data_IF_430360883695
#
_entry.id   IF_430360883695
#
_cell.length_a   1.000
_cell.length_b   1.000
_cell.length_c   1.000
_cell.angle_alpha   90.00
_cell.angle_beta   90.00
_cell.angle_gamma   90.00
#
_symmetry.space_group_name_H-M   'P 1'
#
loop_
_entity.id
_entity.type
_entity.pdbx_description
1 polymer ?
#
# COMPACT_ATOMS: atom_id res chain seq x y z
N UNK A 1 -52.37 7.53 14.24
CA UNK A 1 -51.47 6.59 14.08
C UNK A 1 -50.44 7.69 14.11
N UNK A 2 -49.31 6.83 15.27
CA UNK A 2 -47.94 8.03 15.59
C UNK A 2 -47.35 7.24 14.52
N UNK A 3 -46.59 8.49 13.93
CA UNK A 3 -45.72 8.01 13.55
C UNK A 3 -44.43 7.69 14.23
N UNK A 4 -43.31 6.26 14.43
CA UNK A 4 -42.46 6.49 15.19
C UNK A 4 -41.30 6.96 14.41
N UNK A 5 -40.89 8.18 15.36
CA UNK A 5 -39.81 9.21 14.62
C UNK A 5 -38.75 7.97 14.88
N UNK A 6 -38.19 7.41 13.87
CA UNK A 6 -37.12 6.39 13.71
C UNK A 6 -36.41 7.75 13.92
N UNK A 7 -35.32 7.91 15.30
CA UNK A 7 -34.22 8.42 15.47
C UNK A 7 -32.65 8.05 14.68
N UNK A 8 -32.38 8.87 13.95
CA UNK A 8 -31.24 8.46 13.09
C UNK A 8 -30.05 7.92 13.40
N UNK A 9 -29.71 6.83 13.75
CA UNK A 9 -28.78 5.88 14.34
C UNK A 9 -27.46 6.64 14.35
N UNK A 10 -26.50 7.12 15.56
CA UNK A 10 -25.32 7.89 15.36
C UNK A 10 -24.62 7.21 14.86
N UNK A 11 -24.06 7.61 13.86
CA UNK A 11 -22.42 7.06 13.07
C UNK A 11 -21.88 6.53 14.01
N UNK A 12 -21.05 4.78 14.51
CA UNK A 12 -20.63 4.56 15.23
C UNK A 12 -18.85 4.84 15.59
N UNK A 13 -18.94 6.19 14.50
CA UNK A 13 -17.33 6.76 14.37
C UNK A 13 -17.43 7.98 15.04
N UNK A 14 -18.59 8.56 15.42
CA UNK A 14 -18.95 9.28 16.56
C UNK A 14 -19.25 9.12 17.88
N UNK A 15 -19.19 7.91 18.37
CA UNK A 15 -19.87 7.73 19.38
C UNK A 15 -19.14 6.33 19.99
N UNK A 16 -18.86 5.08 19.44
CA UNK A 16 -17.92 3.83 19.39
C UNK A 16 -16.78 4.05 20.42
N UNK A 17 -16.40 3.02 21.36
CA UNK A 17 -15.02 3.50 22.05
C UNK A 17 -13.99 3.23 21.10
N UNK A 18 -12.69 4.34 20.76
CA UNK A 18 -11.79 4.38 20.08
C UNK A 18 -11.22 3.35 19.93
N UNK A 19 -10.88 2.51 20.78
CA UNK A 19 -9.81 1.18 20.74
C UNK A 19 -10.78 0.09 20.52
N UNK A 20 -11.81 0.07 20.57
CA UNK A 20 -12.77 -0.97 19.63
C UNK A 20 -12.82 -0.32 18.44
N UNK A 21 -13.18 0.54 17.82
CA UNK A 21 -12.83 1.36 16.72
C UNK A 21 -11.92 1.16 15.89
N UNK A 22 -10.67 1.25 16.12
CA UNK A 22 -9.26 1.04 15.67
C UNK A 22 -9.22 -0.56 15.79
N UNK A 23 -9.24 -1.50 16.38
CA UNK A 23 -9.27 -3.00 16.34
C UNK A 23 -10.63 -3.60 15.17
N UNK A 24 -11.41 -2.58 15.35
CA UNK A 24 -12.16 -3.23 14.15
C UNK A 24 -12.13 -2.84 12.67
N UNK A 25 -11.22 -1.62 12.62
CA UNK A 25 -11.21 -0.91 11.22
C UNK A 25 -9.76 -1.38 10.54
N UNK A 26 -8.27 -1.48 11.70
CA UNK A 26 -7.07 -1.70 11.60
C UNK A 26 -6.81 -3.71 11.46
N UNK A 27 -7.67 -4.02 11.91
CA UNK A 27 -7.30 -5.75 12.05
C UNK A 27 -7.41 -6.24 10.44
N UNK A 28 -8.80 -5.81 10.16
CA UNK A 28 -9.03 -5.92 8.61
C UNK A 28 -8.43 -6.03 7.71
N UNK A 29 -7.82 -4.84 7.82
CA UNK A 29 -6.57 -4.04 6.98
C UNK A 29 -5.31 -4.45 6.88
N UNK A 30 -5.41 -4.90 8.12
CA UNK A 30 -3.72 -5.72 8.19
C UNK A 30 -3.58 -7.00 7.46
N UNK A 31 -4.98 -7.46 7.61
CA UNK A 31 -4.95 -9.15 7.69
C UNK A 31 -5.21 -8.89 5.65
N UNK A 32 -5.60 -8.08 5.33
CA UNK A 32 -5.78 -7.67 3.47
C UNK A 32 -4.30 -7.16 3.20
N UNK A 33 -3.52 -6.37 3.68
CA UNK A 33 -2.28 -6.14 3.45
C UNK A 33 -1.29 -7.33 3.47
N UNK A 34 -1.42 -8.39 4.64
CA UNK A 34 -0.64 -9.90 4.53
C UNK A 34 -1.26 -10.43 3.78
N UNK A 35 -2.21 -10.75 3.38
CA UNK A 35 -2.79 -11.89 2.26
C UNK A 35 -2.41 -11.45 1.06
N UNK A 36 -2.68 -9.98 0.70
CA UNK A 36 -1.53 -9.68 -0.63
C UNK A 36 -0.38 -9.55 -0.70
N UNK A 37 0.41 -9.50 0.05
CA UNK A 37 1.71 -9.95 0.51
C UNK A 37 1.77 -11.41 0.25
N UNK A 38 1.56 -12.65 0.28
CA UNK A 38 1.49 -14.13 0.99
C UNK A 38 1.43 -14.35 -0.60
N UNK A 39 0.11 -13.83 -1.23
CA UNK A 39 -0.46 -14.36 -2.89
C UNK A 39 0.70 -14.14 -3.60
N UNK A 40 1.47 -12.71 -3.36
CA UNK A 40 2.62 -12.23 -4.40
C UNK A 40 3.66 -13.19 -4.39
N UNK A 41 4.14 -13.59 -3.16
CA UNK A 41 5.35 -14.57 -2.86
C UNK A 41 5.03 -15.70 -3.74
N UNK A 42 3.61 -16.23 -3.34
CA UNK A 42 3.25 -17.28 -3.75
C UNK A 42 3.28 -17.41 -5.06
N UNK A 43 2.65 -17.08 -6.05
CA UNK A 43 2.05 -16.69 -7.25
C UNK A 43 4.19 -16.22 -8.11
N UNK A 44 5.25 -15.92 -7.03
CA UNK A 44 6.20 -16.13 -7.73
C UNK A 44 7.25 -17.25 -7.64
N UNK A 45 6.57 -18.29 -6.51
CA UNK A 45 6.90 -19.32 -6.43
C UNK A 45 6.56 -20.36 -7.34
N UNK A 46 5.48 -20.48 -7.88
CA UNK A 46 4.75 -21.28 -8.78
C UNK A 46 5.67 -20.97 -9.86
N UNK A 47 5.90 -19.70 -10.91
CA UNK A 47 6.04 -18.87 -11.79
C UNK A 47 7.99 -19.77 -11.71
N UNK A 48 8.19 -19.64 -10.79
CA UNK A 48 9.67 -20.25 -10.78
C UNK A 48 9.80 -21.41 -10.52
N UNK A 49 9.00 -22.62 -10.19
CA UNK A 49 9.02 -23.66 -10.01
C UNK A 49 8.78 -24.25 -11.71
N UNK A 50 7.79 -23.73 -11.95
CA UNK A 50 7.31 -24.02 -13.16
C UNK A 50 7.27 -24.18 -14.93
N UNK A 51 7.84 -21.90 -15.10
CA UNK A 51 8.62 -21.36 -15.89
C UNK A 51 10.06 -21.33 -16.23
N UNK A 52 11.03 -21.13 -14.28
CA UNK A 52 11.96 -21.28 -13.98
C UNK A 52 12.32 -19.95 -13.63
N UNK A 53 13.82 -19.23 -14.46
CA UNK A 53 14.35 -17.75 -13.82
C UNK A 53 14.12 -17.07 -14.94
N UNK A 54 13.27 -17.29 -16.47
CA UNK A 54 12.96 -16.49 -17.80
C UNK A 54 11.60 -16.18 -16.97
N UNK A 55 10.43 -17.09 -16.17
CA UNK A 55 9.28 -16.56 -15.87
C UNK A 55 9.21 -15.33 -14.65
N UNK A 56 10.21 -15.90 -14.01
CA UNK A 56 9.90 -14.67 -12.45
C UNK A 56 10.97 -13.27 -13.29
N UNK A 57 12.18 -13.04 -13.82
CA UNK A 57 12.32 -12.00 -15.11
C UNK A 57 11.16 -11.49 -15.55
N UNK A 58 10.54 -12.37 -16.03
CA UNK A 58 9.23 -11.80 -16.75
C UNK A 58 8.19 -10.43 -16.03
N UNK A 59 7.71 -11.67 -15.13
CA UNK A 59 6.84 -10.73 -13.79
C UNK A 59 7.63 -9.70 -13.12
N UNK A 60 8.95 -9.48 -12.94
CA UNK A 60 9.45 -8.59 -12.69
C UNK A 60 9.57 -7.47 -13.58
N UNK A 61 10.06 -7.51 -14.90
CA UNK A 61 9.84 -6.46 -15.74
C UNK A 61 8.34 -6.24 -16.09
N UNK A 62 7.58 -6.96 -15.66
CA UNK A 62 5.80 -6.42 -15.65
C UNK A 62 5.72 -5.79 -14.69
N UNK A 63 6.30 -5.97 -13.20
CA UNK A 63 6.15 -5.00 -12.04
C UNK A 63 6.20 -3.50 -11.87
N UNK A 64 6.59 -2.88 -12.63
CA UNK A 64 6.44 -1.49 -12.53
C UNK A 64 4.94 -1.49 -12.98
N UNK A 65 4.59 -1.85 -14.14
CA UNK A 65 2.83 -1.32 -14.89
C UNK A 65 1.87 -1.80 -12.90
N UNK A 66 2.51 -2.82 -12.77
CA UNK A 66 1.63 -3.12 -11.25
C UNK A 66 1.49 -2.08 -10.37
N UNK A 67 2.90 -1.41 -10.43
CA UNK A 67 3.21 -0.59 -9.26
C UNK A 67 2.10 0.87 -9.82
N UNK A 68 1.96 1.35 -10.65
CA UNK A 68 1.28 2.17 -11.29
C UNK A 68 0.29 2.55 -11.47
N UNK A 69 -0.69 1.04 -11.51
CA UNK A 69 -1.94 0.28 -11.23
C UNK A 69 -2.17 0.97 -9.83
N UNK A 70 -1.44 0.25 -9.23
CA UNK A 70 -1.49 0.37 -7.38
C UNK A 70 -1.56 1.82 -7.30
N UNK A 71 -0.67 2.37 -7.17
CA UNK A 71 -0.74 3.85 -6.91
C UNK A 71 -2.01 4.60 -7.62
N UNK A 72 -2.57 4.43 -9.08
CA UNK A 72 -3.72 5.15 -9.58
C UNK A 72 -4.89 4.84 -8.74
N UNK A 73 -4.97 3.12 -8.54
CA UNK A 73 -6.04 3.11 -7.33
C UNK A 73 -5.88 3.17 -5.88
N UNK A 74 -5.05 3.89 -5.66
CA UNK A 74 -4.30 4.44 -4.25
C UNK A 74 -4.72 6.24 -4.47
N UNK A 75 -4.80 6.91 -5.73
CA UNK A 75 -4.95 8.69 -5.89
C UNK A 75 -6.72 8.45 -5.35
N UNK A 76 -7.01 7.36 -6.19
CA UNK A 76 -8.73 7.69 -6.09
C UNK A 76 -9.18 6.83 -4.67
N UNK A 77 -8.75 6.12 -4.50
CA UNK A 77 -9.53 5.47 -3.26
C UNK A 77 -9.20 5.81 -2.20
N UNK A 78 -7.99 6.26 -1.69
CA UNK A 78 -7.43 7.22 -0.77
C UNK A 78 -8.19 9.06 -0.79
N UNK A 79 -8.38 9.52 -1.65
CA UNK A 79 -8.88 10.78 -2.20
C UNK A 79 -10.59 10.76 -2.11
N UNK A 80 -11.10 9.28 -2.73
CA UNK A 80 -12.53 9.47 -2.21
C UNK A 80 -13.20 9.03 -1.53
N UNK A 81 -12.38 8.14 -0.55
CA UNK A 81 -12.81 7.61 1.54
C UNK A 81 -12.74 8.39 1.92
N UNK A 82 -11.57 9.48 2.06
CA UNK A 82 -11.22 10.61 2.59
C UNK A 82 -12.43 11.85 2.67
N UNK A 83 -12.44 12.41 1.34
CA UNK A 83 -13.64 13.36 1.01
C UNK A 83 -14.77 12.82 1.81
N UNK A 84 -15.51 11.84 1.22
CA UNK A 84 -16.59 10.96 1.65
C UNK A 84 -16.66 10.98 2.97
N UNK A 85 -15.69 10.77 3.81
CA UNK A 85 -15.79 10.56 5.48
C UNK A 85 -16.04 12.16 6.05
N UNK A 86 -15.00 13.39 5.14
CA UNK A 86 -14.97 14.39 5.57
C UNK A 86 -16.37 14.90 5.47
N UNK A 87 -17.26 14.49 4.28
CA UNK A 87 -18.64 15.07 4.36
C UNK A 87 -19.47 14.78 4.95
N UNK A 88 -19.34 13.56 5.15
CA UNK A 88 -20.48 12.84 6.43
C UNK A 88 -20.18 12.86 7.64
N UNK A 89 -19.13 13.12 7.71
CA UNK A 89 -18.98 13.98 9.32
C UNK A 89 -19.30 15.57 9.63
N UNK A 90 -19.33 16.13 8.27
CA UNK A 90 -19.68 17.57 8.39
C UNK A 90 -21.23 17.45 7.87
N UNK A 91 -21.77 16.58 8.18
CA UNK A 91 -23.40 16.54 7.75
C UNK A 91 -23.71 17.09 6.02
N UNK A 92 -22.19 17.25 5.25
CA UNK A 92 -22.60 17.75 3.57
C UNK A 92 -23.21 16.44 3.19
N UNK A 93 -24.02 15.15 3.33
CA UNK A 93 -24.70 14.42 2.01
C UNK A 93 -24.40 14.28 0.76
N UNK A 94 -24.91 15.89 0.13
CA UNK A 94 -24.95 15.86 -1.25
C UNK A 94 -23.70 15.76 -1.72
N UNK A 95 -22.57 16.24 -0.91
CA UNK A 95 -21.49 16.47 -1.19
C UNK A 95 -20.43 15.26 -0.87
N UNK A 96 -20.81 14.33 0.20
CA UNK A 96 -20.59 12.86 -0.15
C UNK A 96 -21.04 12.00 -1.23
N UNK A 97 -22.41 12.09 -1.45
CA UNK A 97 -22.77 11.57 -3.35
C UNK A 97 -22.01 11.82 -3.73
N UNK A 98 -21.90 13.00 -4.26
CA UNK A 98 -20.79 13.43 -5.71
C UNK A 98 -19.45 12.73 -5.67
N UNK A 99 -19.04 13.04 -4.23
CA UNK A 99 -17.28 12.01 -4.22
C UNK A 99 -17.34 10.72 -4.52
N UNK A 100 -18.46 9.96 -3.56
CA UNK A 100 -18.91 8.89 -4.06
C UNK A 100 -19.23 8.33 -5.38
N UNK A 101 -19.98 8.94 -6.28
CA UNK A 101 -20.33 8.84 -7.80
C UNK A 101 -19.09 9.10 -8.77
N UNK A 102 -18.55 10.17 -8.14
CA UNK A 102 -16.66 10.81 -9.41
C UNK A 102 -16.00 9.05 -9.13
N UNK A 103 -16.28 9.51 -8.00
CA UNK A 103 -15.15 8.11 -7.69
C UNK A 103 -14.89 7.18 -8.04
N UNK A 104 -15.94 6.35 -8.00
CA UNK A 104 -16.54 4.96 -8.86
C UNK A 104 -16.18 4.63 -10.36
N UNK A 105 -16.86 6.57 -11.20
CA UNK A 105 -16.50 6.28 -12.64
C UNK A 105 -14.91 6.59 -12.81
N UNK A 106 -14.30 7.52 -11.83
CA UNK A 106 -12.70 7.94 -11.83
C UNK A 106 -12.00 6.53 -12.03
N UNK A 107 -12.16 5.36 -10.64
CA UNK A 107 -11.85 4.40 -11.03
C UNK A 107 -12.05 3.45 -11.72
N UNK A 108 -13.53 3.21 -12.75
CA UNK A 108 -13.31 2.73 -13.97
C UNK A 108 -13.00 3.23 -14.65
N UNK A 109 -12.62 4.58 -15.21
CA UNK A 109 -11.98 4.92 -16.33
C UNK A 109 -10.72 4.89 -16.53
N UNK A 110 -9.79 5.29 -15.41
CA UNK A 110 -8.19 5.01 -14.92
C UNK A 110 -8.01 3.71 -15.57
N UNK A 111 -8.72 2.80 -14.91
CA UNK A 111 -8.34 1.24 -14.99
C UNK A 111 -8.50 0.86 -16.12
N UNK A 112 -9.68 1.48 -17.02
CA UNK A 112 -10.00 0.99 -18.60
C UNK A 112 -8.96 1.41 -19.50
N UNK A 113 -8.63 3.30 -19.06
CA UNK A 113 -7.47 3.75 -19.96
C UNK A 113 -6.36 3.28 -19.64
N UNK A 114 -5.79 2.84 -18.39
CA UNK A 114 -4.59 2.09 -18.42
C UNK A 114 -4.42 1.00 -18.80
N UNK A 115 -5.61 -0.01 -18.53
CA UNK A 115 -5.49 -1.06 -19.19
C UNK A 115 -5.38 -1.07 -21.00
N UNK A 116 -6.14 -0.09 -21.48
CA UNK A 116 -5.79 -0.35 -22.94
C UNK A 116 -4.26 0.59 -23.74
N UNK A 117 -4.09 1.60 -22.67
CA UNK A 117 -2.53 1.83 -22.60
C UNK A 117 -2.00 1.26 -22.65
N UNK A 118 -1.32 0.17 -21.98
CA UNK A 118 -0.71 -0.91 -21.70
C UNK A 118 -0.69 -1.86 -22.71
N UNK A 119 -2.13 -2.49 -22.85
CA UNK A 119 -2.21 -3.68 -24.21
C UNK A 119 -1.64 -2.73 -25.59
N UNK A 120 -1.91 -1.60 -25.90
CA UNK A 120 -1.54 -1.11 -26.87
C UNK A 120 -0.10 -0.90 -27.36
N UNK A 121 0.46 -0.33 -25.92
CA UNK A 121 1.68 -0.09 -25.84
C UNK A 121 2.64 -0.85 -24.70
N UNK A 122 2.37 -2.45 -25.10
CA UNK A 122 2.86 -3.45 -23.86
C UNK A 122 4.44 -3.37 -24.45
N UNK A 123 5.13 -2.85 -25.97
CA UNK A 123 6.26 -3.78 -26.04
C UNK A 123 7.36 -2.25 -25.84
N UNK A 124 7.16 -1.52 -26.00
CA UNK A 124 8.04 -0.27 -25.56
C UNK A 124 7.72 -0.13 -24.08
N UNK A 125 6.70 -0.60 -23.29
CA UNK A 125 6.81 -0.25 -21.77
C UNK A 125 7.42 -1.75 -21.30
N UNK A 126 7.75 -2.76 -22.16
CA UNK A 126 8.40 -3.71 -21.67
C UNK A 126 10.49 -3.85 -21.99
N UNK A 127 10.08 -2.97 -22.78
CA UNK A 127 11.75 -2.05 -23.18
C UNK A 127 12.31 -1.28 -21.97
N UNK A 128 11.21 -0.47 -22.08
CA UNK A 128 11.45 0.86 -21.01
C UNK A 128 12.00 0.06 -19.49
N UNK A 129 11.33 -1.06 -19.27
CA UNK A 129 11.26 -1.79 -17.74
C UNK A 129 12.60 -2.43 -17.95
N UNK A 130 13.12 -2.39 -19.09
CA UNK A 130 14.33 -3.48 -19.10
C UNK A 130 14.22 -4.82 -19.38
N UNK A 131 13.30 -4.98 -20.10
CA UNK A 131 13.03 -6.46 -21.08
C UNK A 131 14.55 -7.19 -21.66
N UNK A 132 15.13 -8.03 -21.59
CA UNK A 132 15.81 -8.54 -22.62
C UNK A 132 15.28 -9.59 -23.56
N UNK A 133 16.01 -9.56 -24.71
CA UNK A 133 15.52 -10.56 -25.73
C UNK A 133 14.98 -11.63 -25.18
N UNK A 134 15.37 -12.57 -24.74
CA UNK A 134 15.22 -13.89 -23.92
C UNK A 134 13.85 -13.33 -23.27
N UNK A 135 14.11 -12.64 -22.49
CA UNK A 135 12.54 -12.33 -21.12
C UNK A 135 11.17 -11.67 -21.91
N UNK A 136 11.56 -11.26 -23.07
CA UNK A 136 10.80 -10.50 -24.00
C UNK A 136 9.37 -11.28 -24.16
N UNK A 137 9.51 -12.27 -24.74
CA UNK A 137 8.56 -13.48 -25.52
C UNK A 137 7.62 -13.74 -23.76
N UNK A 138 8.47 -13.74 -23.20
CA UNK A 138 7.57 -14.38 -21.60
C UNK A 138 6.96 -13.19 -21.00
N UNK A 139 7.73 -11.84 -20.76
CA UNK A 139 6.28 -10.87 -20.45
C UNK A 139 5.48 -10.25 -21.23
N UNK A 140 5.76 -10.22 -22.66
CA UNK A 140 4.33 -10.04 -23.50
C UNK A 140 3.40 -10.50 -23.52
N UNK A 141 3.44 -12.29 -23.25
CA UNK A 141 2.53 -13.08 -23.12
C UNK A 141 1.61 -12.22 -21.76
N UNK A 142 2.80 -12.26 -20.74
CA UNK A 142 2.11 -12.19 -18.88
C UNK A 142 1.07 -10.84 -19.30
N UNK A 143 2.25 -9.49 -19.60
CA UNK A 143 1.64 -8.50 -19.67
C UNK A 143 0.00 -8.50 -20.65
N UNK A 144 0.38 -9.28 -21.60
CA UNK A 144 -0.71 -8.74 -22.83
C UNK A 144 -2.22 -9.16 -21.61
N UNK A 145 -2.35 -10.60 -20.93
CA UNK A 145 -2.94 -11.58 -20.29
C UNK A 145 -3.51 -10.39 -19.34
N UNK A 146 -2.61 -9.74 -18.37
CA UNK A 146 -2.88 -9.27 -17.16
C UNK A 146 -3.00 -7.77 -17.40
N UNK A 147 -3.11 -7.11 -18.64
CA UNK A 147 -3.54 -5.61 -18.73
C UNK A 147 -4.85 -5.71 -19.25
N UNK A 148 -5.80 -7.08 -19.48
CA UNK A 148 -7.29 -6.76 -19.18
C UNK A 148 -7.62 -6.76 -17.79
N UNK A 149 -7.26 -6.99 -16.97
CA UNK A 149 -7.03 -7.53 -15.20
C UNK A 149 -7.06 -6.10 -15.12
N UNK A 150 -6.23 -5.08 -15.01
CA UNK A 150 -6.09 -3.68 -14.92
C UNK A 150 -7.26 -2.79 -14.66
N UNK A 151 -8.55 -2.82 -15.05
CA UNK A 151 -9.74 -2.46 -14.80
C UNK A 151 -9.87 -2.91 -13.76
N UNK A 152 -10.25 -4.08 -13.70
CA UNK A 152 -10.95 -4.81 -12.32
C UNK A 152 -10.13 -4.72 -11.31
N UNK A 153 -8.70 -4.41 -10.85
CA UNK A 153 -7.47 -4.37 -10.26
C UNK A 153 -7.79 -3.06 -9.69
N UNK A 154 -8.12 -2.11 -10.55
CA UNK A 154 -8.01 -0.68 -10.38
C UNK A 154 -9.13 -0.20 -9.33
N UNK A 155 -9.84 -0.80 -10.37
CA UNK A 155 -11.20 -0.41 -9.27
C UNK A 155 -11.26 -1.12 -7.88
N UNK A 156 -11.49 -2.88 -7.78
CA UNK A 156 -11.69 -2.99 -6.35
C UNK A 156 -10.59 -2.22 -5.66
N UNK A 157 -9.63 -2.36 -6.20
CA UNK A 157 -8.45 -1.51 -5.01
C UNK A 157 -8.86 -0.04 -4.69
N UNK A 158 -9.29 0.59 -5.40
CA UNK A 158 -9.69 1.87 -5.12
C UNK A 158 -10.74 1.82 -4.39
N UNK A 159 -12.06 0.55 -4.38
CA UNK A 159 -13.48 1.07 -3.94
C UNK A 159 -13.31 -0.09 -2.76
N UNK A 160 -12.38 -0.73 -2.18
CA UNK A 160 -11.83 -1.23 -0.91
C UNK A 160 -11.75 -0.30 0.54
N UNK A 161 -10.69 0.95 -0.36
CA UNK A 161 -11.19 1.92 0.34
C UNK A 161 -12.55 3.40 0.86
N UNK A 162 -13.39 2.74 -0.06
CA UNK A 162 -14.45 3.31 0.29
C UNK A 162 -15.51 2.29 0.42
N UNK A 163 -15.64 1.34 0.70
CA UNK A 163 -16.57 0.34 1.11
C UNK A 163 -15.92 0.68 3.14
N UNK A 164 -14.62 -0.01 2.86
CA UNK A 164 -13.84 0.39 4.34
C UNK A 164 -14.43 2.03 5.29
N UNK A 165 -14.13 3.20 4.65
CA UNK A 165 -14.83 4.27 5.31
C UNK A 165 -16.12 4.16 5.13
N UNK A 166 -17.44 3.44 4.12
CA UNK A 166 -18.73 3.30 4.49
C UNK A 166 -18.99 2.65 5.88
N UNK A 167 -18.28 1.70 6.61
CA UNK A 167 -17.68 1.13 7.95
C UNK A 167 -17.97 -0.31 7.72
N UNK A 168 -17.54 -0.64 6.35
CA UNK A 168 -17.30 -2.30 6.61
C UNK A 168 -16.12 -2.88 6.44
N UNK A 169 -15.29 -2.86 6.91
CA UNK A 169 -13.65 -3.23 7.08
C UNK A 169 -13.46 -4.61 6.41
N UNK A 170 -14.39 -5.44 7.11
CA UNK A 170 -14.65 -6.56 7.03
C UNK A 170 -14.82 -6.88 6.00
N UNK A 171 -15.97 -6.45 5.22
CA UNK A 171 -16.55 -6.42 3.79
C UNK A 171 -15.73 -6.23 2.82
N UNK A 172 -14.08 -5.29 3.05
CA UNK A 172 -13.38 -4.77 1.72
C UNK A 172 -12.11 -6.06 2.02
N UNK A 173 -11.72 -6.18 3.26
CA UNK A 173 -11.07 -7.02 3.54
C UNK A 173 -11.71 -8.37 2.46
N UNK A 174 -13.01 -9.29 2.92
CA UNK A 174 -13.53 -10.19 2.14
C UNK A 174 -13.00 -10.19 0.49
N UNK A 175 -12.92 -8.99 0.14
CA UNK A 175 -13.11 -8.85 -1.19
C UNK A 175 -11.31 -9.01 -2.05
N UNK A 176 -10.71 -8.28 -1.20
CA UNK A 176 -9.34 -9.04 -1.20
C UNK A 176 -8.80 -10.17 -1.04
N UNK A 177 -9.21 -11.11 0.33
CA UNK A 177 -9.17 -12.56 0.53
C UNK A 177 -9.87 -13.97 -0.30
N UNK A 178 -10.90 -13.44 -1.04
CA UNK A 178 -11.61 -13.95 -2.15
C UNK A 178 -10.59 -14.33 -3.31
N UNK A 179 -10.06 -12.86 -3.45
CA UNK A 179 -9.51 -12.89 -5.08
C UNK A 179 -7.93 -13.87 -4.96
N UNK A 180 -7.44 -13.32 -3.87
CA UNK A 180 -6.12 -14.11 -3.12
C UNK A 180 -6.00 -15.50 -3.17
N UNK A 181 -7.24 -15.88 -2.40
CA UNK A 181 -7.37 -17.04 -2.22
C UNK A 181 -7.57 -18.05 -3.42
N UNK A 182 -8.43 -17.64 -4.36
CA UNK A 182 -8.83 -17.80 -5.63
C UNK A 182 -7.66 -18.00 -6.92
N UNK A 183 -6.59 -17.05 -6.50
CA UNK A 183 -4.95 -16.54 -7.25
C UNK A 183 -4.92 -17.76 -6.91
N UNK A 184 -4.62 -17.93 -5.75
CA UNK A 184 -3.37 -19.45 -5.59
C UNK A 184 -4.12 -21.00 -5.68
N UNK A 185 -5.15 -20.98 -5.57
CA UNK A 185 -6.06 -22.33 -6.16
C UNK A 185 -6.01 -22.34 -7.76
N UNK A 186 -6.36 -20.92 -8.55
CA UNK A 186 -5.69 -21.29 -10.21
C UNK A 186 -4.55 -21.51 -10.61
N UNK A 187 -3.68 -20.41 -9.76
CA UNK A 187 -1.86 -20.53 -9.97
C UNK A 187 -1.85 -22.35 -9.97
N UNK A 188 -2.21 -22.56 -9.16
CA UNK A 188 -1.63 -24.39 -8.63
C UNK A 188 -2.68 -25.25 -10.13
N UNK A 189 -3.92 -25.08 -10.05
CA UNK A 189 -4.18 -25.89 -11.16
C UNK A 189 -3.87 -25.35 -12.58
N UNK A 190 -3.91 -24.24 -13.08
CA UNK A 190 -3.57 -24.13 -14.83
C UNK A 190 -2.15 -23.79 -14.43
N UNK A 191 -1.19 -23.53 -13.50
CA UNK A 191 0.56 -23.76 -14.10
C UNK A 191 0.52 -25.30 -13.54
N UNK A 192 0.27 -25.83 -12.76
CA UNK A 192 0.89 -27.88 -12.33
C UNK A 192 -0.22 -28.71 -12.87
N UNK A 193 -1.60 -28.00 -13.08
CA UNK A 193 -2.70 -29.62 -13.41
C UNK A 193 -2.09 -28.78 -14.96
N UNK A 194 -2.95 -28.22 -15.20
CA UNK A 194 -2.67 -27.69 -17.00
C UNK A 194 -1.20 -27.39 -17.78
N UNK A 195 -0.26 -26.80 -17.16
CA UNK A 195 1.05 -26.99 -17.60
C UNK A 195 1.04 -25.78 -18.11
N UNK A 196 0.19 -24.66 -18.46
CA UNK A 196 0.09 -23.45 -19.50
C UNK A 196 1.04 -22.05 -18.55
N UNK A 197 2.31 -22.71 -18.17
CA UNK A 197 2.87 -21.81 -17.70
C UNK A 197 2.90 -20.16 -17.12
N UNK A 198 3.72 -19.29 -18.08
CA UNK A 198 3.36 -17.46 -18.05
C UNK A 198 1.62 -17.88 -18.31
N UNK A 199 0.82 -18.20 -18.91
CA UNK A 199 -0.41 -18.20 -19.67
C UNK A 199 -1.11 -18.05 -18.10
N UNK A 200 -1.01 -19.16 -17.88
CA UNK A 200 -1.83 -19.89 -16.60
C UNK A 200 -1.32 -18.72 -15.59
N UNK A 201 -0.50 -18.24 -15.21
CA UNK A 201 -0.03 -17.55 -14.03
C UNK A 201 -1.28 -16.04 -14.14
N UNK A 202 -0.86 -15.84 -15.55
CA UNK A 202 -1.63 -14.57 -15.80
C UNK A 202 -2.80 -14.24 -15.75
N UNK A 203 -3.81 -15.89 -16.23
CA UNK A 203 -5.28 -16.33 -16.16
C UNK A 203 -5.90 -16.07 -15.05
N UNK A 204 -4.87 -16.69 -14.47
CA UNK A 204 -4.96 -16.85 -12.39
C UNK A 204 -5.06 -15.56 -12.15
N UNK A 205 -4.18 -14.73 -12.22
CA UNK A 205 -4.86 -13.08 -11.85
C UNK A 205 -5.57 -12.60 -12.25
N UNK A 206 -5.77 -12.54 -13.58
CA UNK A 206 -6.94 -11.76 -14.22
C UNK A 206 -8.48 -12.46 -13.71
N UNK A 207 -8.36 -13.81 -13.09
CA UNK A 207 -9.47 -14.06 -12.78
C UNK A 207 -10.13 -13.82 -11.35
N UNK A 208 -9.15 -13.94 -10.38
CA UNK A 208 -9.10 -13.36 -9.23
C UNK A 208 -9.69 -11.99 -9.11
N UNK A 209 -8.96 -10.93 -10.05
CA UNK A 209 -9.35 -9.41 -9.93
C UNK A 209 -10.48 -9.30 -10.71
N UNK A 210 -10.87 -10.21 -11.27
CA UNK A 210 -12.75 -10.22 -11.77
C UNK A 210 -13.54 -10.77 -10.43
N UNK A 211 -13.13 -11.53 -9.64
CA UNK A 211 -14.10 -12.21 -8.58
C UNK A 211 -13.60 -11.12 -7.88
N UNK A 212 -12.28 -10.63 -7.04
CA UNK A 212 -12.32 -9.52 -6.64
C UNK A 212 -13.56 -8.07 -7.07
N UNK A 213 -13.52 -7.67 -8.31
CA UNK A 213 -14.05 -7.05 -8.62
C UNK A 213 -15.64 -7.03 -8.41
N UNK A 214 -16.54 -8.50 -8.45
CA UNK A 214 -18.08 -8.57 -8.54
C UNK A 214 -17.88 -8.75 -7.18
N UNK A 215 -17.08 -9.14 -6.27
CA UNK A 215 -17.33 -8.83 -4.85
C UNK A 215 -17.90 -7.51 -4.24
N UNK A 216 -16.38 -6.82 -4.68
CA UNK A 216 -16.45 -5.52 -4.67
C UNK A 216 -18.15 -4.95 -5.02
N UNK A 217 -18.37 -4.79 -6.42
CA UNK A 217 -19.64 -4.40 -6.96
C UNK A 217 -21.05 -4.77 -6.05
N UNK A 218 -21.04 -5.86 -5.56
CA UNK A 218 -22.41 -6.08 -4.60
C UNK A 218 -22.20 -5.58 -3.98
N UNK A 219 -21.46 -4.86 -2.75
CA UNK A 219 -21.42 -3.80 -2.14
C UNK A 219 -22.22 -2.76 -2.40
N UNK A 220 -22.14 -2.14 -3.41
CA UNK A 220 -22.22 -0.69 -3.95
C UNK A 220 -24.08 -0.97 -3.71
N UNK A 221 -24.98 -2.34 -3.85
CA UNK A 221 -25.83 -2.45 -4.06
C UNK A 221 -26.57 -2.16 -2.54
N UNK A 222 -25.84 -2.35 -1.48
CA UNK A 222 -26.17 -2.64 -0.02
C UNK A 222 -25.18 -1.54 0.72
N UNK A 223 -24.99 0.12 0.20
CA UNK A 223 -24.01 0.83 0.50
C UNK A 223 -24.92 1.43 1.26
N UNK A 224 -23.84 1.34 2.57
CA UNK A 224 -24.43 1.71 4.46
C UNK A 224 -24.77 2.87 4.48
N UNK A 225 -24.28 4.07 3.49
CA UNK A 225 -24.94 5.58 4.16
C UNK A 225 -25.93 6.23 3.36
N UNK A 226 -26.16 5.57 1.81
CA UNK A 226 -27.19 6.13 1.20
C UNK A 226 -26.78 5.18 0.16
N UNK A 227 -28.26 5.17 -0.75
CA UNK A 227 -28.13 4.28 -1.89
C UNK A 227 -27.80 4.90 -3.00
N UNK A 228 -26.81 4.07 -3.89
CA UNK A 228 -26.12 4.50 -5.11
C UNK A 228 -27.12 4.28 -6.35
N UNK A 229 -27.50 5.74 -6.93
CA UNK A 229 -28.51 6.28 -7.72
C UNK A 229 -27.66 6.61 -9.22
N UNK A 230 -28.06 6.41 -10.00
CA UNK A 230 -27.29 6.66 -11.20
C UNK A 230 -27.18 8.10 -11.72
N UNK A 231 -28.38 8.89 -10.90
CA UNK A 231 -27.78 10.51 -11.28
C UNK A 231 -26.66 10.88 -10.86
N UNK A 232 -26.13 9.81 -9.48
CA UNK A 232 -24.55 10.49 -8.51
C UNK A 232 -23.71 9.84 -9.59
N UNK A 233 -23.95 9.02 -10.57
CA UNK A 233 -22.58 8.54 -11.26
C UNK A 233 -22.71 9.57 -12.71
N UNK A 234 -21.82 10.47 -12.13
CA UNK A 234 -21.47 11.72 -13.14
C UNK A 234 -19.93 12.24 -12.35
N UNK A 235 -18.90 11.89 -13.66
CA UNK A 235 -17.34 12.84 -13.89
C UNK A 235 -18.11 14.57 -13.25
N UNK A 236 -17.09 14.26 -12.60
CA UNK A 236 -17.47 16.64 -11.99
C UNK A 236 -15.75 16.87 -11.81
N UNK A 237 -15.50 17.58 -12.44
CA UNK A 237 -13.90 17.85 -12.52
C UNK A 237 -13.39 18.91 -11.37
N UNK A 238 -14.46 19.45 -10.70
CA UNK A 238 -14.31 20.04 -9.24
C UNK A 238 -13.75 19.09 -8.32
N UNK A 239 -14.78 17.94 -8.49
CA UNK A 239 -14.46 16.72 -7.09
C UNK A 239 -13.42 15.45 -7.67
N UNK A 240 -12.64 15.52 -8.82
CA UNK A 240 -11.96 14.50 -9.39
C UNK A 240 -10.49 15.65 -9.44
N UNK A 241 -10.60 16.96 -8.95
CA UNK A 241 -9.37 17.39 -8.56
C UNK A 241 -9.46 17.15 -7.23
N UNK A 242 -10.45 17.57 -6.17
CA UNK A 242 -10.23 16.83 -4.76
C UNK A 242 -10.06 16.36 -4.27
N UNK A 243 -10.34 14.72 -5.44
CA UNK A 243 -10.52 13.20 -4.98
C UNK A 243 -8.54 13.51 -5.33
N UNK A 244 -7.88 13.49 -6.47
CA UNK A 244 -6.69 13.71 -7.23
C UNK A 244 -5.58 14.45 -5.96
N UNK A 245 -6.05 15.46 -5.45
CA UNK A 245 -4.94 16.31 -4.69
C UNK A 245 -4.84 15.25 -3.32
N UNK A 246 -5.70 14.65 -2.64
CA UNK A 246 -5.28 14.29 -1.27
C UNK A 246 -5.04 12.46 -1.55
N UNK A 247 -4.99 12.22 -2.69
CA UNK A 247 -4.37 11.01 -3.10
C UNK A 247 -3.26 11.08 -4.33
N UNK A 248 -2.94 12.16 -4.26
CA UNK A 248 -1.44 12.17 -4.90
C UNK A 248 -0.43 11.89 -3.98
N UNK A 249 -0.36 12.30 -2.65
CA UNK A 249 1.08 11.94 -2.11
C UNK A 249 0.79 10.12 -1.91
N UNK A 250 0.43 9.42 -1.76
CA UNK A 250 0.56 8.01 -2.25
C UNK A 250 1.06 7.41 -3.39
N UNK A 251 -0.18 8.40 -4.53
CA UNK A 251 0.43 7.52 -5.86
C UNK A 251 1.93 8.46 -5.57
N UNK A 252 2.78 9.24 -5.51
CA UNK A 252 3.75 9.77 -5.64
C UNK A 252 5.19 8.86 -4.72
N UNK A 253 4.30 8.80 -3.83
CA UNK A 253 5.01 7.85 -2.96
C UNK A 253 5.31 6.29 -3.30
N UNK A 254 4.78 5.95 -4.18
CA UNK A 254 4.51 4.38 -5.02
C UNK A 254 5.70 4.41 -6.56
N UNK A 255 5.79 5.99 -6.91
CA UNK A 255 6.58 5.74 -7.74
C UNK A 255 8.12 5.94 -7.47
N UNK A 256 7.93 6.86 -5.75
CA UNK A 256 9.61 6.76 -5.26
C UNK A 256 10.27 5.66 -4.82
N UNK A 257 9.43 4.63 -4.22
CA UNK A 257 9.51 3.85 -3.48
C UNK A 257 10.05 2.59 -4.82
N UNK A 258 9.43 2.71 -6.19
CA UNK A 258 9.98 2.02 -7.30
C UNK A 258 11.51 2.51 -7.43
N UNK A 259 11.89 4.33 -7.96
CA UNK A 259 12.81 4.45 -7.88
C UNK A 259 14.18 4.19 -6.78
N UNK A 260 13.93 4.45 -5.16
CA UNK A 260 14.30 3.72 -4.46
C UNK A 260 15.33 2.39 -4.20
N UNK A 261 14.00 1.56 -4.91
CA UNK A 261 14.04 0.32 -4.74
C UNK A 261 15.48 -0.25 -6.07
N UNK A 262 15.33 0.39 -6.91
CA UNK A 262 16.43 0.28 -8.24
C UNK A 262 17.63 1.16 -8.06
N UNK A 263 17.45 2.17 -7.23
CA UNK A 263 18.68 3.22 -7.15
C UNK A 263 19.40 1.99 -5.91
N UNK A 264 18.99 1.33 -4.38
CA UNK A 264 19.24 0.39 -3.90
C UNK A 264 20.25 -1.06 -4.31
N UNK A 265 19.28 -1.36 -5.50
CA UNK A 265 19.80 -2.68 -5.96
C UNK A 265 21.07 -2.38 -6.92
N UNK A 266 21.07 -1.24 -8.21
CA UNK A 266 22.81 -0.87 -8.67
C UNK A 266 23.40 -1.04 -7.42
N UNK A 267 23.37 0.03 -6.49
CA UNK A 267 24.49 0.06 -5.30
C UNK A 267 24.97 -0.97 -4.91
N UNK A 268 24.13 -2.15 -4.79
CA UNK A 268 24.26 -2.86 -3.97
C UNK A 268 25.38 -3.92 -4.85
N UNK A 269 24.71 -3.99 -6.24
CA UNK A 269 25.97 -4.45 -7.10
C UNK A 269 27.21 -4.05 -7.67
N UNK A 270 27.07 -2.52 -7.47
CA UNK A 270 28.03 -1.61 -7.83
C UNK A 270 29.01 -1.94 -6.23
N UNK A 271 28.80 -1.76 -5.68
CA UNK A 271 29.95 -1.30 -3.93
C UNK A 271 30.07 -3.05 -3.64
N UNK A 272 29.03 -3.90 -3.93
CA UNK A 272 28.90 -5.73 -3.31
C UNK A 272 30.43 -5.69 -4.07
N UNK A 273 30.65 -5.88 -5.46
CA UNK A 273 31.25 -6.09 -6.58
C UNK A 273 32.96 -5.84 -6.13
N UNK A 274 32.97 -4.88 -5.61
CA UNK A 274 34.59 -3.86 -4.86
C UNK A 274 34.78 -4.63 -3.37
N UNK A 275 33.43 -5.36 -2.87
CA UNK A 275 33.53 -6.35 -1.14
C UNK A 275 34.48 -7.48 -1.24
N UNK A 276 34.53 -7.70 -0.05
CA UNK A 276 34.59 -9.49 -0.20
C UNK A 276 33.35 -10.19 0.19
N UNK A 277 32.11 -9.76 -0.42
CA UNK A 277 30.98 -10.41 -0.49
C UNK A 277 30.55 -11.11 -2.01
N UNK A 278 31.11 -9.72 -3.31
CA UNK A 278 30.92 -10.23 -4.25
C UNK A 278 29.50 -8.98 -4.97
N UNK A 279 28.91 -9.14 -5.70
CA UNK A 279 27.49 -8.64 -6.37
C UNK A 279 26.40 -9.16 -5.73
N UNK A 280 26.46 -10.82 -6.03
CA UNK A 280 25.26 -11.74 -6.04
C UNK A 280 24.79 -11.51 -4.33
N UNK A 281 26.07 -11.78 -3.77
CA UNK A 281 25.64 -11.85 -1.80
C UNK A 281 24.39 -10.56 -1.59
N UNK A 282 24.85 -8.95 -1.40
CA UNK A 282 24.41 -8.24 -1.51
C UNK A 282 23.00 -8.08 -1.81
N UNK A 283 22.85 -8.01 -2.90
CA UNK A 283 21.73 -8.40 -4.09
C UNK A 283 20.33 -10.02 -3.97
N UNK A 284 21.09 -10.86 -3.47
CA UNK A 284 20.13 -11.95 -2.71
C UNK A 284 20.09 -11.32 -2.02
N UNK A 285 20.78 -10.82 -0.58
CA UNK A 285 20.00 -10.25 0.97
C UNK A 285 19.30 -9.62 0.79
N UNK A 286 19.74 -8.55 -0.10
CA UNK A 286 18.50 -7.27 0.08
C UNK A 286 17.13 -7.85 -0.59
N UNK A 287 17.24 -8.71 -1.69
CA UNK A 287 15.55 -9.37 -1.94
C UNK A 287 15.17 -10.15 -1.01
N UNK A 288 15.75 -10.71 0.09
CA UNK A 288 15.01 -11.39 0.99
C UNK A 288 14.52 -10.27 2.47
N UNK A 289 15.81 -8.94 2.67
CA UNK A 289 15.28 -8.02 3.39
C UNK A 289 13.82 -7.07 2.69
N UNK A 290 13.74 -7.08 1.49
CA UNK A 290 12.32 -6.30 0.31
C UNK A 290 11.41 -7.38 1.40
N UNK A 291 11.23 -8.56 1.35
CA UNK A 291 10.31 -9.37 1.39
C UNK A 291 9.81 -9.19 2.81
N UNK A 292 11.02 -9.28 3.83
CA UNK A 292 10.88 -9.02 5.03
C UNK A 292 10.27 -7.64 5.43
N UNK A 293 10.45 -6.16 4.37
CA UNK A 293 9.98 -5.11 5.02
C UNK A 293 9.09 -4.73 4.21
N UNK A 294 8.26 -5.82 3.21
CA UNK A 294 6.68 -5.90 2.98
C UNK A 294 5.70 -6.24 3.97
N UNK A 295 6.41 -7.27 4.99
CA UNK A 295 5.42 -7.63 5.98
C UNK A 295 5.60 -6.41 7.02
N UNK A 296 6.48 -5.73 7.06
CA UNK A 296 6.32 -4.88 8.50
C UNK A 296 5.49 -3.73 7.71
N UNK A 297 5.43 -3.37 6.35
CA UNK A 297 4.53 -2.40 5.66
C UNK A 297 3.04 -3.13 6.03
N UNK A 298 2.64 -4.42 5.75
CA UNK A 298 1.55 -4.80 5.65
C UNK A 298 1.35 -4.46 7.24
N UNK A 299 1.58 -4.39 8.56
CA UNK A 299 1.42 -4.04 9.74
C UNK A 299 1.15 -2.68 9.46
N UNK A 300 1.90 -1.98 9.40
CA UNK A 300 2.14 -0.72 9.88
C UNK A 300 1.21 0.62 8.92
N UNK A 301 1.08 0.36 7.87
CA UNK A 301 0.36 0.67 6.89
C UNK A 301 -1.11 0.30 6.62
N UNK A 302 -1.25 -1.01 7.35
CA UNK A 302 -2.81 -1.69 7.51
C UNK A 302 -3.72 -0.79 8.60
N UNK A 303 -2.54 -0.83 9.45
CA UNK A 303 -3.30 -0.08 10.78
C UNK A 303 -3.12 1.57 10.52
N UNK A 304 -2.12 1.88 10.14
CA UNK A 304 -2.83 3.82 9.73
C UNK A 304 -3.90 3.71 8.50
N UNK A 305 -4.33 3.04 7.64
CA UNK A 305 -5.68 2.88 6.79
C UNK A 305 -6.41 2.31 7.40
N UNK A 306 -6.64 1.69 8.76
CA UNK A 306 -7.47 1.13 9.25
C UNK A 306 -7.90 2.46 10.33
N UNK A 307 -6.98 3.51 10.91
CA UNK A 307 -7.70 4.44 11.29
C UNK A 307 -7.84 5.83 10.48
N UNK A 308 -7.68 5.78 9.20
CA UNK A 308 -8.13 6.71 8.25
C UNK A 308 -9.68 7.26 8.35
N UNK A 309 -10.64 6.44 8.32
CA UNK A 309 -11.77 6.49 8.16
C UNK A 309 -12.77 7.18 9.74
N UNK A 310 -11.45 7.05 10.74
CA UNK A 310 -12.10 7.56 12.08
C UNK A 310 -11.31 9.09 12.04
N UNK A 311 -10.05 9.16 11.79
CA UNK A 311 -9.55 10.42 11.58
C UNK A 311 -10.73 11.70 10.75
N UNK A 312 -11.42 10.73 9.47
CA UNK A 312 -11.60 11.88 8.41
C UNK A 312 -13.15 12.10 9.06
N UNK A 313 -13.58 11.18 9.23
CA UNK A 313 -14.76 11.36 9.99
C UNK A 313 -15.42 12.76 10.90
N UNK A 314 -14.18 12.32 12.03
CA UNK A 314 -14.73 12.99 13.08
C UNK A 314 -13.71 14.31 13.03
N UNK A 315 -12.97 14.44 12.38
CA UNK A 315 -12.48 15.59 11.55
C UNK A 315 -13.45 16.78 11.18
N UNK A 316 -14.38 16.03 10.21
CA UNK A 316 -15.71 16.52 9.47
C UNK A 316 -16.67 16.97 10.51
N UNK A 317 -16.53 16.59 11.48
CA UNK A 317 -17.27 16.39 12.80
C UNK A 317 -17.13 17.69 13.62
N UNK A 318 -15.78 17.75 13.33
CA UNK A 318 -15.38 18.85 14.63
C UNK A 318 -15.02 17.92 15.80
N UNK A 319 -14.56 16.61 16.29
CA UNK A 319 -14.71 16.22 17.11
C UNK A 319 -13.34 15.78 17.56
N UNK A 320 -12.44 17.19 17.73
CA UNK A 320 -10.75 17.09 17.79
C UNK A 320 -10.66 16.45 19.29
N UNK A 321 -11.29 15.84 20.03
CA UNK A 321 -10.67 15.24 21.07
C UNK A 321 -10.73 13.65 20.94
N UNK A 322 -11.70 13.06 20.22
CA UNK A 322 -11.66 11.91 19.84
C UNK A 322 -10.61 12.09 18.81
N UNK A 323 -10.12 12.67 17.33
CA UNK A 323 -8.98 12.49 16.16
C UNK A 323 -8.14 12.44 17.55
N UNK A 324 -7.46 13.02 18.75
CA UNK A 324 -6.07 13.19 19.69
C UNK A 324 -6.22 11.82 20.04
N UNK A 325 -7.35 11.13 20.67
CA UNK A 325 -7.27 9.49 21.38
C UNK A 325 -6.80 8.63 20.49
N UNK A 326 -7.68 8.51 19.13
CA UNK A 326 -7.12 7.75 18.07
C UNK A 326 -5.86 7.71 17.47
N UNK A 327 -5.14 9.14 17.32
CA UNK A 327 -3.62 8.96 16.84
C UNK A 327 -2.61 8.64 18.40
N UNK A 328 -3.57 9.20 19.47
CA UNK A 328 -2.32 8.32 20.14
C UNK A 328 -2.69 6.92 20.72
N UNK A 329 -3.79 6.59 20.68
CA UNK A 329 -4.11 4.68 20.85
C UNK A 329 -3.32 4.42 19.39
N UNK A 330 -3.58 4.96 18.12
CA UNK A 330 -2.77 4.54 16.46
C UNK A 330 -1.42 4.55 17.60
N UNK A 331 -1.03 5.42 17.85
CA UNK A 331 0.67 5.81 17.94
C UNK A 331 1.06 4.45 18.95
N UNK A 332 0.44 4.46 19.95
CA UNK A 332 0.93 3.21 21.06
C UNK A 332 0.84 2.31 20.04
N UNK A 333 -0.37 1.50 19.55
CA UNK A 333 -0.23 0.29 19.00
C UNK A 333 0.88 0.38 17.77
N UNK A 334 0.92 1.40 16.93
CA UNK A 334 2.33 1.26 15.75
C UNK A 334 3.87 1.22 16.51
N UNK A 335 3.85 1.84 17.53
CA UNK A 335 5.72 1.81 18.18
C UNK A 335 5.41 -0.01 18.92
N UNK A 336 4.44 -0.38 19.67
CA UNK A 336 4.27 -1.55 20.44
C UNK A 336 4.59 -2.98 18.97
N UNK A 337 3.78 -2.75 18.10
CA UNK A 337 3.90 -3.50 16.79
C UNK A 337 5.12 -3.34 16.13
N UNK A 338 5.73 -2.23 15.77
CA UNK A 338 7.43 -2.34 15.87
C UNK A 338 8.26 -2.37 16.00
N UNK A 339 8.07 -2.51 17.89
CA UNK A 339 9.33 -3.01 18.38
C UNK A 339 9.06 -4.54 18.81
N UNK A 340 7.93 -5.26 18.26
CA UNK A 340 7.74 -6.81 18.82
C UNK A 340 8.54 -7.03 17.13
N UNK A 341 8.42 -6.78 16.36
CA UNK A 341 8.90 -6.45 14.80
C UNK A 341 10.51 -6.45 15.08
N UNK A 342 11.25 -5.10 15.46
CA UNK A 342 12.08 -5.06 15.55
C UNK A 342 13.20 -6.10 16.75
N UNK A 343 12.19 -6.79 17.51
CA UNK A 343 12.98 -7.77 18.32
C UNK A 343 13.38 -9.02 18.01
N UNK A 344 12.44 -9.51 16.82
CA UNK A 344 12.20 -10.88 15.53
C UNK A 344 13.46 -10.32 15.26
N UNK A 345 13.87 -9.60 13.95
CA UNK A 345 14.84 -9.09 13.43
C UNK A 345 15.91 -9.06 14.40
N UNK A 346 16.26 -8.49 14.97
CA UNK A 346 17.58 -8.62 16.13
C UNK A 346 17.78 -9.64 16.87
N UNK A 347 16.81 -10.10 17.53
CA UNK A 347 17.19 -11.69 18.34
C UNK A 347 17.54 -12.74 17.19
N UNK A 348 17.09 -12.95 16.00
CA UNK A 348 16.90 -13.73 15.52
C UNK A 348 17.44 -13.97 13.69
N UNK A 349 18.42 -13.10 13.12
CA UNK A 349 18.24 -12.36 12.08
C UNK A 349 19.06 -14.09 10.92
N UNK A 350 19.79 -14.54 11.79
CA UNK A 350 20.35 -15.94 10.97
C UNK A 350 19.12 -16.96 10.61
N UNK A 351 18.38 -17.33 12.03
CA UNK A 351 17.04 -18.27 11.41
C UNK A 351 16.35 -17.64 10.79
N UNK A 352 15.75 -16.59 10.67
CA UNK A 352 15.03 -15.89 9.77
C UNK A 352 14.95 -15.87 8.28
N UNK A 353 17.11 -15.46 7.91
CA UNK A 353 17.49 -15.64 6.77
C UNK A 353 17.66 -17.01 6.21
N UNK A 354 17.68 -18.39 7.14
CA UNK A 354 17.31 -19.51 6.62
C UNK A 354 16.65 -20.48 6.28
N UNK A 355 15.12 -19.83 6.69
CA UNK A 355 13.71 -20.18 6.04
C UNK A 355 13.93 -19.41 4.50
N UNK A 356 14.81 -19.22 3.96
CA UNK A 356 14.68 -18.01 2.52
C UNK A 356 15.71 -19.19 1.83
N UNK A 357 16.40 -20.30 2.32
CA UNK A 357 17.25 -20.81 1.64
C UNK A 357 18.83 -20.93 2.86
N UNK A 358 19.27 -21.89 2.06
CA UNK A 358 20.94 -22.33 2.62
C UNK A 358 22.06 -21.14 2.09
N UNK A 359 23.02 -20.94 1.99
CA UNK A 359 24.50 -20.22 1.46
C UNK A 359 25.80 -20.46 1.70
N UNK A 360 26.34 -19.90 1.94
CA UNK A 360 28.16 -20.07 2.57
C UNK A 360 27.84 -18.71 3.76
N UNK A 361 28.53 -19.22 4.90
CA UNK A 361 28.84 -18.31 5.71
C UNK A 361 29.02 -16.72 5.54
N UNK A 362 29.81 -16.45 4.53
CA UNK A 362 29.91 -15.11 4.32
C UNK A 362 28.36 -14.65 4.26
N UNK A 363 27.44 -15.34 3.49
CA UNK A 363 25.98 -15.05 3.12
C UNK A 363 25.44 -14.46 4.71
N UNK A 364 25.18 -15.63 5.45
CA UNK A 364 24.83 -15.28 6.74
C UNK A 364 25.44 -14.20 7.33
N UNK A 365 26.52 -13.86 7.17
CA UNK A 365 27.48 -13.00 7.66
C UNK A 365 26.75 -11.24 7.57
N UNK A 366 26.68 -11.36 6.18
CA UNK A 366 25.93 -10.00 5.32
C UNK A 366 24.73 -10.13 5.53
N UNK A 367 24.03 -11.34 5.62
CA UNK A 367 22.81 -10.94 5.87
C UNK A 367 22.62 -10.79 7.30
N UNK A 368 22.93 -10.97 8.15
CA UNK A 368 22.69 -10.82 9.94
C UNK A 368 23.40 -9.54 9.66
N UNK A 369 24.54 -8.37 9.65
CA UNK A 369 24.74 -7.81 9.30
C UNK A 369 23.94 -6.63 8.52
N UNK A 370 23.12 -7.10 7.39
CA UNK A 370 22.47 -6.19 6.81
C UNK A 370 20.81 -5.85 7.67
N UNK A 371 20.34 -6.54 8.18
CA UNK A 371 19.05 -7.18 9.05
C UNK A 371 19.48 -6.19 10.06
N UNK A 372 20.41 -6.24 11.28
CA UNK A 372 20.74 -5.88 12.21
C UNK A 372 20.97 -4.25 12.06
N UNK A 373 21.93 -4.30 11.08
CA UNK A 373 22.11 -2.18 10.88
C UNK A 373 20.99 -1.66 9.80
N UNK A 374 20.34 -2.23 8.81
CA UNK A 374 19.53 -1.45 8.15
C UNK A 374 18.13 -1.54 8.63
N UNK A 375 17.78 -2.64 9.44
CA UNK A 375 16.44 -2.44 10.03
C UNK A 375 16.67 -2.37 11.75
N UNK A 376 17.38 -1.50 12.08
CA UNK A 376 17.94 -0.89 13.46
C UNK A 376 16.81 -0.09 13.90
N UNK A 377 16.06 0.91 13.34
CA UNK A 377 15.26 1.80 13.43
C UNK A 377 13.76 1.04 13.21
N UNK A 378 13.53 0.17 12.82
CA UNK A 378 12.03 -0.09 12.53
C UNK A 378 11.43 -0.14 13.94
N UNK A 379 11.80 -0.20 14.99
CA UNK A 379 10.81 0.17 16.17
C UNK A 379 9.64 1.53 16.32
N UNK A 380 10.52 2.48 15.82
CA UNK A 380 10.13 4.02 15.15
C UNK A 380 8.98 3.73 13.89
N UNK A 381 9.29 2.67 13.03
CA UNK A 381 8.43 3.03 11.69
C UNK A 381 7.20 2.94 11.21
N UNK A 382 6.49 2.71 11.93
CA UNK A 382 5.36 2.49 11.84
C UNK A 382 4.64 4.11 12.32
N UNK A 383 5.49 5.04 12.68
CA UNK A 383 5.07 6.66 13.41
C UNK A 383 4.51 7.30 11.87
N UNK A 384 5.49 7.16 11.00
CA UNK A 384 5.77 7.78 9.68
C UNK A 384 4.35 7.56 8.61
N UNK A 385 3.70 6.34 8.41
CA UNK A 385 2.61 5.75 7.94
C UNK A 385 1.21 6.47 8.70
N UNK A 386 1.23 6.55 10.00
CA UNK A 386 0.22 6.51 10.56
C UNK A 386 0.39 8.76 10.10
N UNK A 387 1.05 9.27 10.63
CA UNK A 387 0.93 10.36 10.28
C UNK A 387 0.90 11.26 9.28
N UNK A 388 1.72 10.53 8.24
CA UNK A 388 0.68 10.50 6.68
C UNK A 388 -0.38 10.42 6.30
N UNK A 389 -1.30 9.28 6.58
CA UNK A 389 -2.45 8.73 6.62
C UNK A 389 -3.28 9.64 7.72
N UNK A 390 -3.29 10.29 8.33
CA UNK A 390 -3.62 10.80 9.38
C UNK A 390 -3.77 12.68 8.75
N UNK A 391 -3.00 13.37 8.24
CA UNK A 391 -3.05 14.10 7.55
C UNK A 391 -3.74 14.51 6.38
N UNK A 392 -3.81 13.02 5.21
CA UNK A 392 -4.37 12.77 4.63
C UNK A 392 -5.82 12.63 4.38
N UNK A 393 -6.26 11.58 5.96
CA UNK A 393 -7.35 11.56 5.83
C UNK A 393 -8.46 13.23 6.35
N UNK A 394 -7.61 14.51 7.42
CA UNK A 394 -8.06 15.10 7.59
C UNK A 394 -8.00 16.12 6.33
N UNK A 395 -7.43 15.69 5.26
CA UNK A 395 -8.08 16.86 4.05
C UNK A 395 -6.49 18.24 3.55
N UNK A 396 -5.68 18.00 4.65
CA UNK A 396 -4.36 18.82 4.71
C UNK A 396 -3.08 18.00 3.47
N UNK A 397 -3.47 18.27 2.22
CA UNK A 397 -2.72 18.26 1.33
C UNK A 397 -1.27 18.16 1.15
N UNK A 398 -1.06 19.51 1.26
CA UNK A 398 0.51 19.44 1.62
C UNK A 398 1.70 19.17 2.50
N UNK A 399 0.57 18.60 3.58
CA UNK A 399 1.50 18.28 4.96
C UNK A 399 1.38 16.55 4.36
N UNK A 400 0.56 16.09 4.48
CA UNK A 400 0.43 14.37 3.67
C UNK A 400 1.68 14.65 2.65
N UNK A 401 1.64 15.05 1.83
CA UNK A 401 2.55 14.89 0.34
C UNK A 401 3.87 15.22 0.88
N UNK A 402 4.27 16.69 2.06
CA UNK A 402 5.78 16.30 2.56
C UNK A 402 6.19 15.24 3.26
N UNK A 403 5.11 14.73 4.01
CA UNK A 403 5.38 13.69 5.20
C UNK A 403 5.69 12.52 4.52
N UNK A 404 4.90 12.45 3.20
CA UNK A 404 4.95 10.87 1.87
C UNK A 404 6.32 11.44 1.32
N UNK A 405 6.44 11.92 1.36
CA UNK A 405 7.77 11.99 0.56
C UNK A 405 9.14 12.31 0.99
N UNK A 406 9.02 12.79 2.35
CA UNK A 406 10.24 12.97 3.02
C UNK A 406 11.05 11.75 2.93
N UNK A 407 10.16 10.70 3.58
CA UNK A 407 11.49 9.36 3.97
C UNK A 407 11.82 8.71 2.43
N UNK A 408 11.20 8.31 1.73
CA UNK A 408 11.94 7.65 0.90
C UNK A 408 12.28 8.62 -0.67
N UNK A 409 11.79 9.61 -0.70
CA UNK A 409 12.30 10.88 -1.63
C UNK A 409 13.18 12.17 -0.96
N UNK A 410 13.02 12.56 -0.06
CA UNK A 410 13.99 13.40 0.05
C UNK A 410 15.29 13.33 1.21
N UNK A 411 14.79 11.91 2.07
CA UNK A 411 16.05 11.69 3.11
C UNK A 411 16.97 10.14 2.47
N UNK A 412 15.93 9.25 1.76
CA UNK A 412 16.77 7.73 1.88
C UNK A 412 17.54 8.09 0.66
N UNK A 413 17.11 8.04 -0.69
CA UNK A 413 17.50 8.35 -1.78
C UNK A 413 18.63 9.31 -2.33
N UNK A 414 19.27 10.37 -1.40
CA UNK A 414 20.36 11.06 -1.00
C UNK A 414 20.93 10.52 -0.53
N UNK A 415 20.80 10.18 0.53
CA UNK A 415 21.61 9.15 1.39
C UNK A 415 22.27 7.94 1.13
N UNK A 416 21.15 7.11 -0.03
CA UNK A 416 21.91 6.09 -0.49
C UNK A 416 22.77 6.42 -1.52
N UNK A 417 22.66 7.43 -2.26
CA UNK A 417 23.57 7.76 -3.20
C UNK A 417 24.96 8.68 -3.02
N UNK A 418 24.64 9.20 -1.85
CA UNK A 418 25.95 10.06 -1.00
C UNK A 418 26.94 9.37 0.01
N UNK A 419 26.08 8.43 0.98
CA UNK A 419 27.08 7.25 1.56
C UNK A 419 27.73 6.35 1.46
N UNK A 420 27.35 5.83 0.33
CA UNK A 420 27.87 4.66 0.11
C UNK A 420 29.53 5.04 -1.21
N UNK A 421 29.81 6.70 -0.80
CA UNK A 421 30.92 7.30 -1.26
C UNK A 421 31.86 7.07 -0.90
N UNK A 422 31.24 7.72 0.67
CA UNK A 422 32.08 7.06 2.09
C UNK A 422 32.06 6.17 2.81
N UNK A 423 31.36 5.19 2.95
CA UNK A 423 31.73 4.34 3.41
C UNK A 423 31.75 2.77 2.79
N UNK A 424 31.52 3.30 1.58
CA UNK A 424 31.40 1.49 0.22
C UNK A 424 29.85 1.14 0.66
N UNK A 425 29.92 -0.31 0.51
CA UNK A 425 28.89 -1.34 0.71
C UNK A 425 28.20 -1.02 1.98
N UNK A 426 28.55 -0.50 3.20
CA UNK A 426 27.93 -0.35 4.05
C UNK A 426 27.45 1.03 4.41
N UNK A 427 27.87 2.08 3.77
CA UNK A 427 26.43 3.16 3.86
C UNK A 427 25.80 3.07 3.07
N UNK A 428 24.97 1.99 2.01
CA UNK A 428 23.99 1.36 1.70
C UNK A 428 23.27 1.13 2.73
N UNK A 429 24.08 0.91 3.91
CA UNK A 429 23.16 0.04 5.44
C UNK A 429 22.99 0.98 6.29
N UNK A 430 23.57 1.99 6.33
CA UNK A 430 23.29 3.16 6.89
C UNK A 430 22.20 4.28 6.65
N UNK A 431 22.08 4.01 5.30
CA UNK A 431 21.44 4.91 4.72
C UNK A 431 19.36 4.65 5.87
N UNK A 432 19.22 3.78 5.30
CA UNK A 432 17.85 3.36 6.14
C UNK A 432 17.56 3.73 7.21
N UNK A 433 18.42 3.67 8.27
CA UNK A 433 17.86 4.19 10.17
C UNK A 433 18.41 5.69 9.60
N UNK A 434 19.02 5.91 9.00
CA UNK A 434 19.10 7.14 9.29
C UNK A 434 17.95 8.08 8.46
N UNK A 435 17.56 8.01 7.65
CA UNK A 435 16.51 8.51 6.87
C UNK A 435 15.38 8.07 8.00
N UNK A 436 15.20 6.96 8.46
CA UNK A 436 13.66 6.70 9.23
C UNK A 436 13.70 7.48 10.51
N UNK A 437 14.89 7.68 11.05
CA UNK A 437 14.89 9.05 12.04
C UNK A 437 14.71 9.90 11.77
N UNK A 438 15.10 10.92 10.23
CA UNK A 438 15.10 12.12 10.37
C UNK A 438 13.54 11.92 9.60
N UNK A 439 12.85 11.04 9.29
CA UNK A 439 11.20 11.01 8.59
C UNK A 439 10.45 11.21 10.07
N UNK A 440 10.95 10.35 11.15
CA UNK A 440 10.33 10.16 12.33
C UNK A 440 10.08 11.87 12.86
N UNK A 441 11.62 12.18 13.03
CA UNK A 441 11.54 13.57 13.45
C UNK A 441 10.42 14.72 13.01
N UNK A 442 10.87 14.44 11.44
CA UNK A 442 9.85 15.45 10.58
C UNK A 442 8.69 15.18 11.01
N UNK A 443 7.88 13.94 10.84
CA UNK A 443 6.79 13.55 11.51
C UNK A 443 6.47 13.80 12.56
N UNK A 444 7.11 13.81 13.87
CA UNK A 444 6.78 14.02 14.94
C UNK A 444 6.71 15.38 15.48
N UNK A 445 7.84 16.05 15.00
CA UNK A 445 7.47 17.69 15.16
C UNK A 445 6.11 18.67 14.42
N UNK A 446 6.15 18.27 13.00
CA UNK A 446 4.46 18.12 12.01
C UNK A 446 3.26 17.90 13.04
N UNK A 447 3.35 16.93 13.81
CA UNK A 447 2.32 16.31 14.29
C UNK A 447 1.83 17.33 15.57
N UNK A 448 3.00 17.49 16.18
CA UNK A 448 3.05 18.88 17.87
C UNK A 448 3.12 19.86 17.11
N UNK A 449 2.92 20.68 16.46
CA UNK A 449 2.52 21.87 15.54
C UNK A 449 0.99 21.76 15.60
N UNK A 450 0.51 20.39 14.80
CA UNK A 450 -1.02 20.78 14.51
C UNK A 450 -1.81 20.22 15.92
N UNK A 451 -1.07 19.43 16.59
CA UNK A 451 -1.88 19.18 18.10
C UNK A 451 -1.60 20.75 18.83
N UNK A 452 -0.92 21.41 18.88
CA UNK A 452 -1.18 22.50 19.10
C UNK A 452 -2.56 23.35 18.47
N UNK A 453 -2.52 23.13 17.92
CA UNK A 453 -3.88 23.79 16.78
C UNK A 453 -4.91 23.29 17.22
N UNK A 454 -5.43 21.78 17.14
CA UNK A 454 -6.51 21.05 17.63
C UNK A 454 -6.81 21.72 19.03
N UNK A 455 -5.69 21.59 20.09
CA UNK A 455 -6.19 22.05 20.89
C UNK A 455 -6.57 23.86 20.96
N UNK A 456 -6.34 24.17 20.81
CA UNK A 456 -6.83 26.00 20.84
C UNK A 456 -7.99 25.84 19.80
N UNK A 457 -8.21 24.73 18.86
CA UNK A 457 -9.86 24.69 18.59
C UNK A 457 -10.97 24.33 19.20
N UNK A 458 -10.56 23.11 20.22
CA UNK A 458 -11.23 22.54 20.88
C UNK A 458 -11.41 23.38 22.27
N UNK A 459 -10.87 24.24 22.56
CA UNK A 459 -11.05 25.53 23.71
C UNK A 459 -11.69 26.45 23.22
N UNK A 460 -11.97 26.91 21.43
CA UNK A 460 -12.93 28.21 21.07
C UNK A 460 -14.33 27.48 21.04
N UNK A 461 -14.18 25.94 20.84
CA UNK A 461 -15.86 25.33 21.07
C UNK A 461 -16.51 25.24 22.51
#
# INVERSE_FOLDING_TARGET
>A
MTESIVTPKENPLAVAPVGGLIRRFALPAIVSMLVNTIYNITDQIFIGHTVGILGNAATNTAFPVVILSTGLAQLVGIGTAANFNLSMGAKARDAARSYVGTGLIMSAAFGILLGCLIYMFQMPVLLLCGATENVLPYAQRYLGITACGLPFLLFFTANSMLIRADGAPSYAMRCMVSGAVLNILLDALFMLGFGWGMEGAALATVMAQIVSFLVCIRYFFRFQAFPIVRTMLRMRGREMLRIAKLGLSNFLNQIIMMTVGITLNNILTHYGAASVYGADIPLAVAGIVTKLNSVLIAFTVGLAQGCQPIFSFNMGAGNYGRIKETYRKGLVFALLLSMAIFLVFQLFPRQITAIFGGGSELYFDFAEKYLRIYLMMVCISGVQPLTVNYFTAIGSVRTGLMLSLSRQGLFLLPLLILLPHIFGLDGALYAGPIAEVLAFILAMSTMYRHWQQLTRMERGK
#
